data_IF_429903818532
#
_entry.id   IF_429903818532
#
_cell.length_a   1.000
_cell.length_b   1.000
_cell.length_c   1.000
_cell.angle_alpha   90.00
_cell.angle_beta   90.00
_cell.angle_gamma   90.00
#
_symmetry.space_group_name_H-M   'P 1'
#
loop_
_entity.id
_entity.type
_entity.pdbx_description
1 polymer ?
#
# COMPACT_ATOMS: atom_id res chain seq x y z
N UNK A 1 6.42 -21.81 -0.21
CA UNK A 1 5.94 -20.90 -0.54
C UNK A 1 5.26 -19.92 0.54
N UNK A 2 4.15 -20.67 1.30
CA UNK A 2 3.32 -20.21 1.89
C UNK A 2 4.17 -18.87 3.08
N UNK A 3 4.78 -20.12 3.71
CA UNK A 3 5.64 -19.45 4.77
C UNK A 3 6.14 -18.41 4.40
N UNK A 4 7.48 -18.07 3.38
CA UNK A 4 8.36 -16.61 3.05
C UNK A 4 7.17 -15.73 3.04
N UNK A 5 6.15 -15.77 2.08
CA UNK A 5 4.99 -14.43 2.09
C UNK A 5 4.71 -14.18 2.81
N UNK A 6 4.57 -14.82 4.03
CA UNK A 6 3.95 -14.63 5.69
C UNK A 6 4.57 -14.46 6.63
N UNK A 7 6.26 -14.73 6.51
CA UNK A 7 7.04 -13.37 7.36
C UNK A 7 7.02 -11.98 6.54
N UNK A 8 7.02 -12.27 5.64
CA UNK A 8 6.88 -11.08 4.56
C UNK A 8 5.67 -9.86 5.09
N UNK A 9 4.41 -10.74 4.97
CA UNK A 9 3.10 -10.00 5.70
C UNK A 9 3.63 -9.77 7.01
N UNK A 10 4.11 -10.66 8.00
CA UNK A 10 4.44 -9.78 8.95
C UNK A 10 5.73 -9.01 9.28
N UNK A 11 6.55 -8.91 8.90
CA UNK A 11 7.76 -7.67 8.75
C UNK A 11 6.86 -6.35 7.91
N UNK A 12 6.00 -6.55 7.31
CA UNK A 12 5.00 -5.29 6.89
C UNK A 12 4.35 -4.84 8.03
N UNK A 13 3.77 -5.68 8.88
CA UNK A 13 2.48 -6.00 9.96
C UNK A 13 3.65 -5.15 10.99
N UNK A 14 5.05 -5.36 11.20
CA UNK A 14 6.00 -5.11 12.13
C UNK A 14 6.39 -3.67 11.83
N UNK A 15 6.14 -2.77 10.68
CA UNK A 15 7.37 -2.15 10.05
C UNK A 15 7.87 -0.90 10.67
N UNK A 16 8.67 -0.56 11.42
CA UNK A 16 8.60 0.73 12.09
C UNK A 16 8.31 2.21 11.82
N UNK A 17 8.67 1.93 10.40
CA UNK A 17 8.15 3.36 9.90
C UNK A 17 6.82 3.85 9.79
N UNK A 18 5.60 2.52 9.50
CA UNK A 18 4.41 2.24 9.39
C UNK A 18 3.91 2.60 10.58
N UNK A 19 4.46 2.07 11.58
CA UNK A 19 4.18 1.67 13.18
C UNK A 19 2.61 1.38 12.98
N UNK A 20 2.01 0.56 12.63
CA UNK A 20 0.63 -0.16 12.69
C UNK A 20 0.58 -0.38 13.89
N UNK A 21 -0.82 -0.41 14.46
CA UNK A 21 -1.12 -0.26 15.98
C UNK A 21 -3.02 0.29 15.46
N UNK A 22 -3.78 -0.54 16.42
CA UNK A 22 -5.44 -0.63 16.61
C UNK A 22 -5.63 1.66 17.01
N UNK A 23 -6.15 1.92 15.98
CA UNK A 23 -6.99 1.36 15.24
C UNK A 23 -7.01 0.48 13.50
N UNK A 24 -5.60 0.22 13.40
CA UNK A 24 -5.40 0.20 11.68
C UNK A 24 -6.07 -1.39 11.51
N UNK A 25 -6.23 -2.03 10.61
CA UNK A 25 -6.33 -3.24 10.41
C UNK A 25 -5.72 -4.07 9.21
N UNK A 26 -5.44 -5.45 9.35
CA UNK A 26 -4.77 -5.97 8.29
C UNK A 26 -5.59 -7.40 8.02
N UNK A 27 -6.49 -7.49 6.61
CA UNK A 27 -6.54 -8.35 5.92
C UNK A 27 -5.85 -9.09 4.85
N UNK A 28 -5.77 -10.50 5.77
CA UNK A 28 -4.69 -11.71 4.65
C UNK A 28 -6.40 -12.47 3.77
N UNK A 29 -5.78 -12.93 2.57
CA UNK A 29 -6.62 -13.87 1.94
C UNK A 29 -5.69 -14.51 1.16
N UNK A 30 -5.88 -16.03 1.10
CA UNK A 30 -5.69 -16.31 -0.21
C UNK A 30 -6.52 -16.90 -1.11
N UNK A 31 -6.12 -17.25 -2.31
CA UNK A 31 -7.06 -17.19 -3.77
C UNK A 31 -7.15 -18.29 -4.47
N UNK A 32 -6.67 -19.84 -3.94
CA UNK A 32 -6.59 -21.10 -4.81
C UNK A 32 -8.10 -21.62 -4.90
N UNK A 33 -8.26 -21.87 -6.10
CA UNK A 33 -9.94 -22.63 -5.74
C UNK A 33 -11.05 -22.15 -4.44
N UNK A 34 -10.93 -22.28 -3.59
CA UNK A 34 -11.57 -21.38 -2.65
C UNK A 34 -10.78 -20.37 -2.14
N UNK A 35 -11.44 -19.31 -1.96
CA UNK A 35 -10.91 -18.18 -1.19
C UNK A 35 -11.64 -18.17 0.34
N UNK A 36 -10.66 -18.74 1.07
CA UNK A 36 -10.97 -19.28 2.27
C UNK A 36 -11.22 -17.85 3.59
N UNK A 37 -12.57 -17.85 3.90
CA UNK A 37 -12.94 -16.51 5.09
C UNK A 37 -11.79 -15.76 5.59
N UNK A 38 -11.84 -14.44 5.39
CA UNK A 38 -11.06 -13.11 5.63
C UNK A 38 -10.27 -13.22 7.15
N UNK A 39 -9.12 -13.71 6.84
CA UNK A 39 -7.88 -13.33 8.12
C UNK A 39 -8.51 -12.24 8.42
N UNK A 40 -8.74 -11.35 9.96
CA UNK A 40 -8.70 -10.35 10.14
C UNK A 40 -8.16 -10.25 11.40
N UNK A 41 -7.04 -9.21 11.64
CA UNK A 41 -6.37 -9.12 12.66
C UNK A 41 -5.81 -8.08 12.33
N UNK A 42 -5.49 -7.17 14.05
CA UNK A 42 -4.84 -5.87 14.11
C UNK A 42 -3.35 -6.47 14.22
N UNK A 43 -2.80 -5.25 13.26
CA UNK A 43 -1.22 -6.05 12.88
C UNK A 43 -0.14 -6.18 14.21
N UNK A 44 -0.70 -5.33 15.52
CA UNK A 44 -0.09 -6.23 16.35
C UNK A 44 -0.24 -7.87 16.86
N UNK A 45 -1.27 -7.95 16.37
CA UNK A 45 -1.36 -9.37 16.77
C UNK A 45 -1.45 -10.38 15.76
N UNK A 46 -0.96 -9.94 14.50
CA UNK A 46 -0.57 -10.86 13.55
C UNK A 46 0.23 -12.56 14.28
N UNK A 47 -0.22 -13.40 13.97
CA UNK A 47 0.81 -14.22 13.98
C UNK A 47 0.83 -15.50 12.58
N UNK A 48 1.70 -15.28 11.99
CA UNK A 48 2.08 -15.81 11.00
C UNK A 48 2.22 -17.22 11.01
N UNK A 49 2.60 -18.12 12.08
CA UNK A 49 3.02 -19.44 12.34
C UNK A 49 1.02 -19.64 12.46
N UNK A 50 0.18 -19.34 13.22
CA UNK A 50 -1.47 -19.63 12.86
C UNK A 50 -2.10 -19.89 11.46
N UNK A 51 -1.48 -18.47 11.40
CA UNK A 51 -2.12 -18.44 9.58
C UNK A 51 -1.39 -19.94 8.42
N UNK A 52 -0.16 -20.10 8.95
CA UNK A 52 -0.05 -21.36 7.99
C UNK A 52 -0.70 -22.64 8.21
N UNK A 53 -1.10 -22.59 9.58
CA UNK A 53 -1.87 -23.55 10.45
C UNK A 53 -3.50 -23.63 10.27
N UNK A 54 -3.80 -22.48 9.51
CA UNK A 54 -5.39 -22.17 9.51
C UNK A 54 -5.48 -22.26 7.68
N UNK A 55 -4.33 -21.88 7.21
CA UNK A 55 -4.24 -22.15 5.50
C UNK A 55 -4.25 -23.38 4.71
N UNK A 56 -3.40 -24.61 5.89
CA UNK A 56 -3.28 -25.74 5.63
C UNK A 56 -4.39 -26.90 5.83
N UNK A 57 -5.31 -26.32 6.87
CA UNK A 57 -6.90 -26.67 6.98
C UNK A 57 -7.53 -26.57 6.17
N UNK A 58 -7.72 -25.50 5.46
CA UNK A 58 -8.74 -25.22 3.99
C UNK A 58 -7.59 -25.10 3.27
N UNK A 59 -7.04 -25.74 2.25
CA UNK A 59 -5.72 -25.00 1.63
C UNK A 59 -6.74 -24.23 -0.12
N UNK A 60 -7.54 -25.03 -0.25
CA UNK A 60 -8.69 -24.53 -1.36
C UNK A 60 -8.44 -25.49 -2.19
N UNK A 61 -9.02 -25.67 -3.51
CA UNK A 61 -8.65 -26.37 -4.45
C UNK A 61 -7.14 -25.51 -5.53
N UNK A 62 -5.82 -26.39 -5.37
CA UNK A 62 -5.08 -25.87 -5.59
C UNK A 62 -4.45 -26.17 -7.21
N UNK A 63 -5.68 -26.29 -7.94
CA UNK A 63 -5.59 -26.64 -9.50
C UNK A 63 -6.05 -25.05 -10.18
N UNK A 64 -7.02 -24.35 -9.34
CA UNK A 64 -7.80 -22.95 -9.40
C UNK A 64 -7.11 -22.24 -8.94
N UNK A 65 -7.10 -20.92 -9.43
CA UNK A 65 -6.52 -19.36 -8.97
C UNK A 65 -7.23 -18.76 -9.55
N UNK A 66 -7.93 -17.62 -8.28
CA UNK A 66 -8.78 -16.67 -8.58
C UNK A 66 -8.47 -15.55 -8.05
N UNK A 67 -7.51 -14.84 -8.70
CA UNK A 67 -6.95 -13.89 -8.49
C UNK A 67 -8.27 -12.46 -8.50
N UNK A 68 -8.74 -12.57 -9.12
CA UNK A 68 -9.84 -11.33 -9.66
C UNK A 68 -10.85 -11.01 -8.44
N UNK A 69 -11.27 -12.51 -7.83
CA UNK A 69 -12.20 -12.86 -7.01
C UNK A 69 -11.87 -12.56 -5.61
N UNK A 70 -9.99 -12.80 -5.28
CA UNK A 70 -9.55 -12.55 -4.19
C UNK A 70 -9.46 -10.28 -3.99
N UNK A 71 -8.75 -10.47 -5.52
CA UNK A 71 -8.73 -8.49 -5.41
C UNK A 71 -10.52 -8.18 -5.49
N UNK A 72 -11.83 -8.55 -6.23
CA UNK A 72 -12.61 -8.13 -5.89
C UNK A 72 -13.40 -8.05 -4.89
N UNK A 73 -13.02 -9.39 -3.81
CA UNK A 73 -13.48 -9.51 -2.26
C UNK A 73 -12.64 -8.71 -1.61
N UNK A 74 -11.90 -7.95 -1.83
CA UNK A 74 -10.69 -7.41 -0.97
C UNK A 74 -11.36 -5.91 -0.98
N UNK A 75 -11.44 -5.66 -2.33
CA UNK A 75 -12.07 -4.02 -2.64
C UNK A 75 -13.58 -3.96 -2.17
N UNK A 76 -14.29 -4.94 -1.84
CA UNK A 76 -15.49 -4.73 -1.50
C UNK A 76 -15.70 -4.87 0.01
N UNK A 77 -14.40 -5.45 1.12
CA UNK A 77 -14.46 -5.32 2.13
C UNK A 77 -13.89 -3.82 2.35
N UNK A 78 -13.38 -2.66 1.74
CA UNK A 78 -12.52 -1.77 1.09
C UNK A 78 -13.95 -0.92 1.69
N UNK A 79 -14.87 -1.11 0.44
CA UNK A 79 -16.12 -0.15 0.34
C UNK A 79 -16.88 -0.50 1.69
N UNK A 80 -17.10 -1.21 2.36
CA UNK A 80 -17.91 -1.40 3.36
C UNK A 80 -17.28 -0.81 4.55
N UNK A 81 -16.26 0.30 4.20
CA UNK A 81 -15.69 1.41 5.13
C UNK A 81 -15.01 2.56 4.61
N UNK A 82 -16.05 3.53 4.28
CA UNK A 82 -15.48 3.97 2.50
C UNK A 82 -15.02 5.34 3.21
N UNK A 83 -15.07 5.58 4.78
CA UNK A 83 -14.87 6.81 5.66
C UNK A 83 -13.39 7.56 4.92
N UNK A 84 -13.33 9.02 4.67
CA UNK A 84 -12.00 9.27 4.38
C UNK A 84 -10.92 9.54 5.59
N UNK A 85 -12.00 9.54 6.69
CA UNK A 85 -11.35 10.05 8.50
C UNK A 85 -11.81 8.97 9.24
N UNK A 86 -10.94 8.43 9.75
CA UNK A 86 -11.65 8.11 11.25
C UNK A 86 -10.65 8.46 12.52
N UNK A 87 -11.09 8.55 13.68
CA UNK A 87 -10.76 9.17 14.99
C UNK A 87 -9.79 10.58 14.30
N UNK A 88 -10.39 11.30 13.53
CA UNK A 88 -9.45 12.38 12.99
C UNK A 88 -8.38 12.08 11.91
N UNK A 89 -7.84 11.26 11.80
CA UNK A 89 -6.63 10.98 11.24
C UNK A 89 -7.46 10.53 9.68
N UNK A 90 -6.66 10.63 8.27
CA UNK A 90 -6.82 10.46 7.03
C UNK A 90 -6.66 8.89 7.57
N UNK A 91 -7.89 8.03 6.06
CA UNK A 91 -7.67 6.63 6.12
C UNK A 91 -6.67 6.12 4.27
N UNK A 92 -5.91 5.78 4.94
CA UNK A 92 -5.14 4.87 3.98
C UNK A 92 -5.00 3.49 3.59
N UNK A 93 -5.55 3.13 2.63
CA UNK A 93 -5.96 1.60 1.84
C UNK A 93 -4.42 1.07 0.87
N UNK A 94 -4.47 -0.23 1.41
CA UNK A 94 -3.00 -0.83 1.06
C UNK A 94 -3.64 -2.29 0.68
N UNK A 95 -3.95 -2.30 -0.76
CA UNK A 95 -3.70 -3.78 -1.55
C UNK A 95 -2.66 -4.18 -2.15
N UNK A 96 -1.82 -5.21 -1.32
CA UNK A 96 -0.56 -6.19 -1.93
C UNK A 96 -1.28 -7.89 -2.29
N UNK A 97 -0.92 -7.57 -3.36
CA UNK A 97 -1.27 -9.26 -4.27
C UNK A 97 0.04 -9.61 -4.67
N UNK A 98 -0.08 -10.72 -3.93
CA UNK A 98 1.41 -11.74 -4.70
C UNK A 98 1.16 -12.48 -5.70
N UNK A 99 1.33 -12.54 -6.97
CA UNK A 99 0.94 -14.03 -7.86
C UNK A 99 1.86 -14.25 -8.63
N UNK A 100 1.54 -15.48 -9.12
CA UNK A 100 2.26 -15.91 -10.65
C UNK A 100 1.65 -15.19 -11.84
N UNK A 101 0.60 -14.68 -11.52
CA UNK A 101 -0.14 -14.03 -12.81
C UNK A 101 -1.32 -14.72 -13.25
N UNK A 102 -1.17 -16.26 -13.14
CA UNK A 102 -2.35 -17.20 -13.30
C UNK A 102 -3.60 -17.15 -12.82
N UNK A 103 -4.55 -17.54 -13.58
CA UNK A 103 -5.71 -17.13 -12.90
C UNK A 103 -7.36 -17.88 -13.72
N UNK A 104 -8.22 -18.78 -13.27
CA UNK A 104 -9.36 -19.82 -13.66
C UNK A 104 -10.51 -18.58 -14.17
N UNK A 105 -10.70 -17.03 -13.69
CA UNK A 105 -11.92 -16.27 -14.36
C UNK A 105 -12.23 -16.45 -15.11
N UNK A 106 -13.91 -16.33 -15.00
CA UNK A 106 -15.15 -16.35 -15.98
C UNK A 106 -14.46 -14.95 -16.61
N UNK A 107 -14.82 -14.95 -18.06
CA UNK A 107 -15.77 -13.20 -18.30
C UNK A 107 -16.06 -12.36 -17.53
N UNK A 108 -17.27 -12.89 -16.96
CA UNK A 108 -18.19 -12.44 -15.97
C UNK A 108 -17.36 -11.84 -14.58
N UNK A 109 -16.27 -13.23 -13.96
CA UNK A 109 -15.45 -12.70 -13.05
C UNK A 109 -14.94 -11.32 -12.98
N UNK A 110 -14.45 -11.09 -14.56
CA UNK A 110 -13.36 -10.13 -14.75
C UNK A 110 -14.01 -8.71 -14.66
N UNK A 111 -15.44 -8.74 -15.37
CA UNK A 111 -15.90 -7.84 -15.06
C UNK A 111 -16.75 -7.27 -14.15
N UNK A 112 -17.08 -8.17 -13.27
CA UNK A 112 -17.14 -8.19 -11.87
C UNK A 112 -16.47 -7.39 -11.37
N UNK A 113 -15.05 -7.89 -11.21
CA UNK A 113 -14.09 -6.87 -10.85
C UNK A 113 -13.91 -5.75 -11.08
N UNK A 114 -13.92 -5.50 -12.06
CA UNK A 114 -13.72 -3.83 -12.98
C UNK A 114 -14.84 -3.17 -12.56
N UNK A 115 -16.41 -3.56 -12.63
CA UNK A 115 -17.07 -2.67 -11.79
C UNK A 115 -17.31 -2.26 -10.35
N UNK A 116 -16.60 -2.96 -9.33
CA UNK A 116 -16.18 -3.10 -8.25
C UNK A 116 -14.81 -2.32 -8.33
N UNK A 117 -13.91 -2.10 -9.04
CA UNK A 117 -12.55 -1.28 -8.88
C UNK A 117 -13.37 0.23 -9.30
N UNK A 118 -13.78 0.25 -10.21
CA UNK A 118 -14.29 2.09 -10.83
C UNK A 118 -15.66 2.35 -9.62
N UNK A 119 -15.97 1.54 -8.81
CA UNK A 119 -16.77 1.55 -7.51
C UNK A 119 -15.48 2.16 -6.53
N UNK A 120 -14.52 1.36 -6.35
CA UNK A 120 -13.66 1.67 -5.52
C UNK A 120 -13.02 2.89 -5.73
N UNK A 121 -12.62 3.05 -6.99
CA UNK A 121 -12.03 4.28 -6.86
C UNK A 121 -12.39 5.53 -7.36
N UNK A 122 -14.10 5.58 -7.70
CA UNK A 122 -15.10 6.42 -7.16
C UNK A 122 -15.24 7.26 -5.71
N UNK A 123 -15.07 6.19 -4.97
CA UNK A 123 -15.80 6.31 -4.02
C UNK A 123 -14.49 6.48 -2.60
N UNK A 124 -13.66 5.78 -2.22
CA UNK A 124 -12.24 5.62 -1.91
C UNK A 124 -11.20 6.41 -2.35
N UNK A 125 -10.94 7.89 -1.01
CA UNK A 125 -9.58 8.79 -0.92
C UNK A 125 -8.61 7.92 -0.51
N UNK A 126 -7.50 7.52 -0.73
CA UNK A 126 -5.97 7.29 -0.67
C UNK A 126 -6.14 5.72 -0.81
N UNK A 127 -6.78 4.94 -2.12
CA UNK A 127 -6.26 3.97 -2.71
C UNK A 127 -4.93 3.55 -2.86
N UNK A 128 -4.64 2.31 -2.56
CA UNK A 128 -3.26 2.10 -3.23
C UNK A 128 -3.30 0.60 -3.40
N UNK A 129 -2.69 0.11 -4.74
CA UNK A 129 -2.29 -1.34 -5.14
C UNK A 129 -1.23 -1.84 -5.39
N UNK A 130 -0.28 -2.46 -4.99
CA UNK A 130 1.10 -3.18 -5.30
C UNK A 130 0.89 -4.09 -5.50
N UNK A 131 1.22 -4.82 -6.79
CA UNK A 131 0.83 -5.99 -7.60
C UNK A 131 2.39 -6.53 -7.35
N UNK A 132 2.71 -7.68 -6.89
CA UNK A 132 3.82 -8.37 -6.67
C UNK A 132 3.86 -9.70 -7.41
N UNK A 133 4.14 -9.47 -8.61
CA UNK A 133 4.19 -10.55 -10.13
C UNK A 133 5.56 -11.70 -9.77
N UNK A 134 5.68 -12.58 -9.18
CA UNK A 134 6.48 -13.36 -8.80
C UNK A 134 6.45 -14.58 -9.46
N UNK A 135 7.51 -15.24 -10.63
CA UNK A 135 7.38 -16.43 -10.93
C UNK A 135 6.33 -16.29 -12.75
N UNK A 136 6.17 -15.27 -12.71
CA UNK A 136 5.31 -15.08 -13.55
C UNK A 136 5.60 -16.03 -15.19
N UNK A 137 5.08 -17.04 -15.48
CA UNK A 137 5.39 -18.27 -16.34
C UNK A 137 4.56 -17.46 -17.87
N UNK A 138 5.06 -18.08 -19.21
CA UNK A 138 4.50 -17.18 -20.45
C UNK A 138 2.88 -17.71 -20.53
N UNK A 139 2.37 -18.82 -19.98
CA UNK A 139 1.20 -18.69 -20.39
C UNK A 139 0.33 -17.72 -19.08
N UNK A 140 0.68 -17.48 -18.61
CA UNK A 140 0.03 -16.98 -17.30
C UNK A 140 0.58 -14.98 -18.01
N UNK A 141 1.38 -14.63 -18.51
CA UNK A 141 1.39 -13.64 -18.76
C UNK A 141 0.37 -12.66 -19.64
N UNK A 142 -0.11 -13.33 -20.27
CA UNK A 142 -1.50 -12.30 -20.79
C UNK A 142 -2.72 -11.93 -19.72
N UNK A 143 -2.92 -12.69 -18.99
CA UNK A 143 -3.96 -12.81 -17.94
C UNK A 143 -3.57 -11.61 -16.96
N UNK A 144 -1.95 -11.91 -16.42
CA UNK A 144 -0.97 -11.02 -15.63
C UNK A 144 -1.38 -9.29 -16.39
N UNK A 145 -1.19 -9.53 -17.74
CA UNK A 145 -1.32 -8.35 -18.54
C UNK A 145 -2.28 -7.71 -18.50
N UNK A 146 -3.02 -8.36 -18.39
CA UNK A 146 -5.12 -8.07 -18.28
C UNK A 146 -5.65 -7.50 -17.14
N UNK A 147 -4.65 -8.07 -16.08
CA UNK A 147 -4.77 -7.44 -14.39
C UNK A 147 -4.18 -6.07 -14.64
N UNK A 148 -2.86 -6.30 -14.99
CA UNK A 148 -2.24 -4.71 -15.01
C UNK A 148 -3.07 -3.37 -15.59
N UNK A 149 -3.83 -3.88 -17.29
CA UNK A 149 -4.00 -2.80 -18.15
C UNK A 149 -5.41 -2.31 -17.23
N UNK A 150 -6.42 -3.42 -16.58
CA UNK A 150 -7.56 -2.71 -16.10
C UNK A 150 -7.46 -2.26 -14.48
N UNK A 151 -6.45 -2.31 -14.21
CA UNK A 151 -5.87 -1.47 -12.62
C UNK A 151 -5.60 -0.22 -13.07
N UNK A 152 -4.86 -0.53 -14.24
CA UNK A 152 -4.08 0.88 -14.67
C UNK A 152 -4.92 2.12 -15.66
N UNK A 153 -6.15 1.53 -16.08
CA UNK A 153 -7.12 2.14 -16.68
C UNK A 153 -8.38 2.74 -15.46
N UNK A 154 -7.86 2.29 -14.08
CA UNK A 154 -8.33 2.67 -13.08
C UNK A 154 -7.75 4.01 -12.51
N UNK A 155 -6.71 4.12 -12.82
CA UNK A 155 -5.59 4.56 -12.07
C UNK A 155 -5.45 6.24 -12.80
N UNK A 156 -5.86 6.28 -14.42
CA UNK A 156 -6.17 7.01 -14.58
C UNK A 156 -7.17 8.46 -14.24
N UNK A 157 -7.82 7.70 -13.58
CA UNK A 157 -8.69 8.38 -12.61
C UNK A 157 -8.46 8.82 -11.70
N UNK A 158 -7.07 9.23 -11.50
CA UNK A 158 -6.42 9.85 -10.55
C UNK A 158 -7.17 9.87 -8.98
N UNK A 159 -7.49 8.44 -8.32
CA UNK A 159 -7.86 8.08 -7.09
C UNK A 159 -7.23 6.88 -6.88
N UNK A 160 -6.46 5.93 -7.43
CA UNK A 160 -5.74 4.72 -7.26
C UNK A 160 -4.35 4.88 -8.44
N UNK A 161 -3.43 4.59 -6.94
CA UNK A 161 -2.46 4.58 -7.49
C UNK A 161 -2.11 2.89 -7.32
N UNK A 162 -1.15 2.09 -8.79
CA UNK A 162 -0.80 1.09 -9.13
C UNK A 162 1.12 0.84 -9.18
N UNK A 163 1.93 -0.33 -8.57
CA UNK A 163 2.72 -0.42 -8.81
C UNK A 163 2.61 -2.04 -8.80
N UNK A 164 3.87 -1.95 -10.30
CA UNK A 164 4.06 -3.43 -10.60
C UNK A 164 5.74 -3.64 -10.22
N UNK A 165 5.82 -4.21 -9.11
CA UNK A 165 6.77 -5.57 -8.90
C UNK A 165 7.09 -6.79 -9.81
N UNK A 166 8.04 -7.14 -10.65
CA UNK A 166 8.21 -8.27 -11.54
C UNK A 166 10.01 -9.20 -10.91
N UNK A 167 9.31 -10.51 -10.66
CA UNK A 167 10.55 -11.10 -10.35
C UNK A 167 10.53 -12.35 -11.67
N UNK A 168 11.54 -12.83 -11.95
CA UNK A 168 11.44 -14.05 -12.88
C UNK A 168 11.11 -15.06 -11.93
N UNK A 169 11.45 -15.85 -10.92
CA UNK A 169 11.24 -17.07 -10.25
C UNK A 169 10.28 -16.85 -9.28
N UNK A 170 9.78 -17.66 -8.81
CA UNK A 170 9.20 -17.75 -7.30
C UNK A 170 9.85 -18.78 -6.44
N UNK A 171 11.33 -18.15 -6.17
CA UNK A 171 12.05 -18.03 -5.28
C UNK A 171 11.75 -17.41 -4.08
N UNK A 172 12.69 -18.04 -2.97
CA UNK A 172 12.14 -17.09 -1.62
C UNK A 172 12.96 -16.05 -1.25
N UNK A 173 13.88 -15.79 -2.04
CA UNK A 173 14.70 -14.42 -2.69
C UNK A 173 14.13 -14.09 -2.94
N UNK A 174 13.51 -14.02 -4.33
CA UNK A 174 12.75 -13.02 -4.89
C UNK A 174 11.35 -13.04 -4.00
N UNK A 175 10.51 -13.02 -3.71
CA UNK A 175 9.24 -12.77 -3.12
C UNK A 175 10.07 -12.21 -1.72
N UNK A 176 10.60 -12.42 -0.94
CA UNK A 176 11.31 -11.23 0.10
C UNK A 176 11.75 -9.74 -0.59
N UNK A 177 12.49 -10.10 -2.03
CA UNK A 177 13.29 -8.91 -2.64
C UNK A 177 11.88 -8.31 -2.95
N UNK A 178 10.52 -8.21 -3.63
CA UNK A 178 9.33 -8.39 -3.99
C UNK A 178 8.78 -7.34 -2.95
N UNK A 179 8.65 -8.13 -1.68
CA UNK A 179 7.97 -7.01 -0.78
C UNK A 179 8.61 -6.12 -0.35
N UNK A 180 10.33 -6.23 -0.21
CA UNK A 180 11.03 -5.49 0.13
C UNK A 180 10.92 -4.18 -0.81
N UNK A 181 11.07 -4.11 -1.85
CA UNK A 181 10.83 -3.00 -2.96
C UNK A 181 9.16 -2.38 -2.71
N UNK A 182 8.14 -3.41 -2.37
CA UNK A 182 6.35 -2.95 -2.14
C UNK A 182 6.72 -2.20 -0.87
N UNK A 183 7.24 -2.22 0.06
CA UNK A 183 7.41 -1.53 1.21
C UNK A 183 8.17 -0.39 1.05
N UNK A 184 9.17 -0.12 0.46
CA UNK A 184 9.77 0.99 0.43
C UNK A 184 9.23 1.86 -0.19
N UNK A 185 8.54 1.40 -1.17
CA UNK A 185 7.70 2.22 -2.09
C UNK A 185 6.26 3.10 -1.45
N UNK A 186 5.87 2.12 -0.31
CA UNK A 186 4.80 2.17 0.75
C UNK A 186 5.11 3.70 1.80
N UNK A 187 6.38 3.20 2.26
CA UNK A 187 7.17 3.99 3.13
C UNK A 187 7.64 5.32 2.78
N UNK A 188 7.79 5.14 1.26
CA UNK A 188 8.27 6.24 0.74
C UNK A 188 6.40 7.21 0.24
N UNK A 189 5.84 6.65 0.70
CA UNK A 189 4.29 7.37 0.13
C UNK A 189 3.84 7.67 1.34
N UNK A 190 3.97 7.51 2.71
CA UNK A 190 3.48 7.87 3.92
C UNK A 190 4.51 8.90 4.82
N UNK A 191 4.00 10.08 4.39
CA UNK A 191 4.95 11.07 5.87
C UNK A 191 4.06 10.71 6.66
N UNK A 192 5.34 10.99 7.94
CA UNK A 192 4.65 11.40 9.06
C UNK A 192 4.69 12.33 9.60
N UNK A 193 4.24 13.58 10.04
CA UNK A 193 4.62 14.93 10.99
C UNK A 193 5.17 14.68 11.87
N UNK A 194 6.07 15.42 12.36
CA UNK A 194 6.19 15.17 14.20
C UNK A 194 4.89 15.42 15.07
N UNK A 195 3.51 15.46 14.77
CA UNK A 195 2.41 15.54 15.32
C UNK A 195 2.16 13.24 15.42
N UNK A 196 2.23 12.90 14.69
CA UNK A 196 1.95 11.66 14.14
C UNK A 196 1.07 11.77 13.12
N UNK A 197 0.70 13.23 12.33
CA UNK A 197 -0.10 12.89 11.37
C UNK A 197 0.40 12.11 10.32
N UNK A 198 -0.15 11.55 9.62
CA UNK A 198 0.08 10.73 8.15
C UNK A 198 -0.49 11.48 7.51
N UNK A 199 0.32 12.01 6.47
CA UNK A 199 -0.03 13.04 5.03
C UNK A 199 0.44 11.70 3.74
N UNK A 200 -0.27 11.29 3.09
CA UNK A 200 0.05 10.31 2.05
C UNK A 200 0.39 11.35 0.38
N UNK A 201 1.33 10.95 0.05
CA UNK A 201 1.36 11.64 -1.31
C UNK A 201 0.88 10.83 -2.41
N UNK A 202 -0.10 10.84 -2.86
CA UNK A 202 -0.56 10.22 -3.99
C UNK A 202 1.17 9.27 -4.82
N UNK A 203 1.23 8.62 -5.36
CA UNK A 203 2.11 8.07 -6.44
C UNK A 203 1.60 8.96 -7.71
N UNK A 204 1.89 10.31 -7.91
CA UNK A 204 1.71 10.68 -9.00
C UNK A 204 2.59 9.86 -10.14
N UNK A 205 1.97 9.65 -11.17
CA UNK A 205 2.49 8.63 -12.25
C UNK A 205 4.37 9.60 -12.34
N UNK A 206 5.07 8.89 -12.23
CA UNK A 206 6.31 9.18 -11.97
C UNK A 206 6.85 9.94 -13.56
N UNK A 207 6.13 11.33 -14.02
CA UNK A 207 6.93 12.09 -14.98
C UNK A 207 8.49 13.08 -14.18
N UNK A 208 9.46 12.21 -14.70
CA UNK A 208 10.47 12.54 -13.53
C UNK A 208 10.97 14.27 -13.79
N UNK A 209 10.33 15.29 -14.72
CA UNK A 209 10.78 16.14 -14.87
C UNK A 209 9.79 17.36 -13.83
N UNK A 210 8.45 16.73 -12.88
CA UNK A 210 8.00 16.84 -12.35
C UNK A 210 8.14 16.76 -11.08
N UNK A 211 8.57 15.72 -10.53
CA UNK A 211 9.11 15.14 -9.23
C UNK A 211 10.18 16.10 -8.91
N UNK A 212 11.35 16.14 -10.21
CA UNK A 212 12.42 16.97 -9.55
C UNK A 212 11.81 19.02 -9.38
N UNK A 213 10.82 19.07 -9.79
CA UNK A 213 10.59 20.36 -9.50
C UNK A 213 9.86 20.50 -8.13
N UNK A 214 9.11 19.65 -8.15
CA UNK A 214 8.20 19.23 -6.52
C UNK A 214 9.14 18.88 -5.78
N UNK A 215 10.56 18.01 -5.75
CA UNK A 215 10.99 18.37 -4.72
C UNK A 215 12.26 19.16 -4.58
N UNK A 216 12.40 20.11 -5.20
CA UNK A 216 13.03 21.33 -5.65
C UNK A 216 12.31 22.21 -4.81
N UNK A 217 11.09 22.48 -5.11
CA UNK A 217 10.06 23.10 -4.45
C UNK A 217 9.98 22.86 -3.02
N UNK A 218 9.86 21.06 -2.47
CA UNK A 218 10.03 21.07 -1.29
C UNK A 218 10.91 21.19 -0.68
N UNK A 219 12.21 20.93 -0.66
CA UNK A 219 13.58 21.35 -0.10
C UNK A 219 13.78 22.70 -0.13
N UNK A 220 12.89 23.67 -1.31
CA UNK A 220 13.31 25.16 -1.00
C UNK A 220 12.00 25.32 0.16
N UNK A 221 11.11 24.73 0.60
CA UNK A 221 10.26 24.78 1.49
C UNK A 221 11.10 24.60 2.75
N UNK A 222 11.65 23.67 2.66
CA UNK A 222 12.25 23.03 3.88
C UNK A 222 13.41 24.04 4.61
N UNK A 223 14.05 24.31 3.37
CA UNK A 223 15.23 25.38 3.65
C UNK A 223 14.55 26.83 4.14
N UNK A 224 13.48 27.32 3.72
CA UNK A 224 12.68 28.18 4.04
C UNK A 224 12.37 28.54 5.53
N UNK A 225 12.32 26.86 5.72
CA UNK A 225 11.74 26.39 7.35
C UNK A 225 13.26 26.18 8.29
N UNK A 226 14.11 26.02 7.90
CA UNK A 226 15.13 26.39 8.24
C UNK A 226 15.59 27.72 8.50
N UNK A 227 15.82 28.15 7.32
CA UNK A 227 16.07 29.98 7.31
C UNK A 227 15.00 30.47 8.90
N UNK A 228 14.07 30.27 8.93
CA UNK A 228 13.11 31.14 9.57
C UNK A 228 13.70 30.28 10.80
N UNK A 229 13.82 29.60 11.58
CA UNK A 229 14.43 28.73 12.36
C UNK A 229 15.97 29.49 12.93
N UNK A 230 16.88 29.87 11.76
CA UNK A 230 18.19 30.57 12.30
C UNK A 230 17.54 31.76 13.01
N UNK A 231 16.51 32.49 12.55
CA UNK A 231 16.08 33.79 13.67
C UNK A 231 15.58 33.77 14.53
N UNK A 232 15.95 32.84 15.42
CA UNK A 232 14.87 33.33 16.51
C UNK A 232 15.74 32.12 17.86
N UNK A 233 16.96 32.61 18.05
CA UNK A 233 17.65 32.55 19.09
C UNK A 233 18.59 33.40 19.72
N UNK A 234 19.50 34.29 18.46
CA UNK A 234 20.38 34.87 18.77
C UNK A 234 19.29 36.67 18.40
N UNK A 235 18.14 36.84 17.86
CA UNK A 235 17.97 38.00 17.42
C UNK A 235 16.60 38.37 18.68
N UNK A 236 16.32 37.07 19.65
CA UNK A 236 15.14 37.82 20.68
C UNK A 236 16.55 37.92 21.86
N UNK A 237 17.77 37.91 22.49
CA UNK A 237 18.32 38.11 23.19
C UNK A 237 19.10 39.58 23.24
N UNK A 238 18.95 40.07 21.98
CA UNK A 238 19.28 41.71 21.28
C UNK A 238 17.90 42.67 21.29
N UNK A 239 17.07 42.04 21.28
CA UNK A 239 15.33 42.99 21.20
C UNK A 239 15.39 43.01 22.22
N UNK A 240 15.80 41.91 23.83
CA UNK A 240 15.45 41.98 25.03
C UNK A 240 16.37 43.13 25.71
N UNK A 241 17.63 43.33 25.14
CA UNK A 241 18.04 44.41 25.67
C UNK A 241 17.85 45.40 25.94
N UNK A 242 17.13 46.15 24.29
CA UNK A 242 16.94 46.96 23.90
C UNK A 242 15.89 47.58 24.50
N UNK A 243 15.17 47.05 25.14
CA UNK A 243 13.27 47.27 26.07
C UNK A 243 13.62 47.66 27.49
N UNK A 244 14.87 47.14 28.25
CA UNK A 244 14.79 47.51 29.62
C UNK A 244 15.93 48.63 29.95
N UNK A 245 16.65 49.32 28.73
CA UNK A 245 17.27 50.45 29.06
C UNK A 245 16.78 51.67 29.02
N UNK A 246 15.41 51.98 28.92
CA UNK A 246 14.50 52.96 28.63
C UNK A 246 13.11 53.08 29.76
N UNK A 247 13.88 53.55 30.98
CA UNK A 247 13.55 54.12 32.29
C UNK A 247 14.53 55.10 32.84
#
# INVERSE_FOLDING_TARGET
MPQVALECVRDVARDPVLKLKAPDSMVLRTFNGNIPSRVCCHPDKFDYKRMIVDIAKDPGDTSKTRVWDGMGSTLANMLEHPEDKRYGKDVVRFMLLLTDGGDNASKDTVDAFAAKLSKATQKLSNLHVVIMAVGLGAKEQADFERLVSLTLAAQRQKKLTIKVVKRDSASDVNIRDAFVEALDDIRALIHRDAAGRVTVNMLRTRDRRKVQQMDQAAAKMAQSYKTTQLLSAADLTNGLKNMFLTN
#
